data_IF_997241115624
#
_entry.id   IF_997241115624
#
_cell.length_a   1.000
_cell.length_b   1.000
_cell.length_c   1.000
_cell.angle_alpha   90.00
_cell.angle_beta   90.00
_cell.angle_gamma   90.00
#
_symmetry.space_group_name_H-M   'P 1'
#
loop_
_entity.id
_entity.type
_entity.pdbx_description
1 polymer ?
#
# COMPACT_ATOMS: atom_id res chain seq x y z
N UNK A 1 -13.25 -4.96 -4.25
CA UNK A 1 -14.29 -5.77 -2.62
C UNK A 1 -13.32 -5.42 -1.95
N UNK A 2 -13.92 -5.22 -0.82
CA UNK A 2 -13.26 -5.00 0.57
C UNK A 2 -12.75 -5.87 1.93
N UNK A 3 -11.24 -6.15 1.58
CA UNK A 3 -10.53 -7.17 1.53
C UNK A 3 -10.07 -8.34 0.82
N UNK A 4 -10.16 -8.27 -0.37
CA UNK A 4 -10.09 -9.50 -1.14
C UNK A 4 -8.68 -9.75 -1.24
N UNK A 5 -7.69 -8.62 -1.21
CA UNK A 5 -6.35 -8.90 -1.30
C UNK A 5 -5.91 -9.25 -0.32
N UNK A 6 -6.12 -9.01 1.01
CA UNK A 6 -5.57 -8.42 2.50
C UNK A 6 -5.56 -10.05 2.44
N UNK A 7 -6.72 -10.80 2.46
CA UNK A 7 -7.38 -11.89 2.94
C UNK A 7 -6.86 -12.87 1.56
N UNK A 8 -6.27 -12.86 0.90
CA UNK A 8 -5.63 -14.12 -0.16
C UNK A 8 -4.17 -13.89 0.04
N UNK A 9 -3.71 -12.34 0.67
CA UNK A 9 -2.44 -12.60 0.78
C UNK A 9 -2.26 -13.55 2.16
N UNK A 10 -3.00 -12.82 3.42
CA UNK A 10 -3.01 -13.82 4.60
C UNK A 10 -3.29 -15.40 4.02
N UNK A 11 -3.95 -15.56 3.50
CA UNK A 11 -4.11 -17.56 3.73
C UNK A 11 -2.38 -17.43 2.80
N UNK A 12 -2.05 -16.87 1.94
CA UNK A 12 -0.61 -17.54 1.77
C UNK A 12 0.35 -17.55 2.76
N UNK A 13 0.62 -16.79 3.55
CA UNK A 13 0.89 -16.18 4.88
C UNK A 13 0.98 -17.60 5.46
N UNK A 14 -0.35 -17.84 5.60
CA UNK A 14 -0.55 -18.99 6.91
C UNK A 14 -0.21 -20.16 6.40
N UNK A 15 -0.24 -20.63 4.96
CA UNK A 15 0.09 -21.98 4.43
C UNK A 15 1.38 -22.17 4.25
N UNK A 16 2.19 -20.95 4.19
CA UNK A 16 3.98 -20.60 3.91
C UNK A 16 4.47 -19.87 5.28
N UNK A 17 4.36 -20.57 6.54
CA UNK A 17 4.90 -20.27 7.86
C UNK A 17 6.42 -19.56 7.75
N UNK A 18 7.51 -20.05 6.70
CA UNK A 18 8.77 -20.08 6.83
C UNK A 18 8.73 -19.14 5.73
N UNK A 19 8.30 -18.26 4.68
CA UNK A 19 8.39 -17.99 3.72
C UNK A 19 8.05 -16.47 4.05
N UNK A 20 9.06 -15.34 3.78
CA UNK A 20 8.95 -13.71 4.64
C UNK A 20 8.45 -13.59 2.74
N UNK A 21 7.24 -12.73 2.89
CA UNK A 21 6.59 -12.16 1.59
C UNK A 21 6.71 -10.78 1.42
N UNK A 22 7.68 -9.96 0.66
CA UNK A 22 7.64 -9.06 0.41
C UNK A 22 6.64 -8.17 -0.40
N UNK A 23 5.57 -7.34 0.42
CA UNK A 23 4.62 -6.62 -0.35
C UNK A 23 5.16 -5.56 -0.96
N UNK A 24 6.04 -5.17 -1.21
CA UNK A 24 7.30 -3.69 -1.22
C UNK A 24 6.27 -3.45 -3.05
N UNK A 25 6.33 -2.77 -3.73
CA UNK A 25 5.94 -2.17 -4.91
C UNK A 25 4.42 -2.72 -5.40
N UNK A 26 3.41 -3.34 -4.93
CA UNK A 26 2.39 -4.01 -4.79
C UNK A 26 1.43 -2.86 -4.84
N UNK A 27 1.41 -2.06 -4.39
CA UNK A 27 0.42 -0.95 -4.58
C UNK A 27 0.43 -0.20 -6.10
N UNK A 28 1.79 0.27 -6.65
CA UNK A 28 2.14 0.57 -8.17
C UNK A 28 2.14 -0.52 -8.76
N UNK A 29 2.21 0.52 -10.21
CA UNK A 29 2.21 -0.54 -11.41
C UNK A 29 3.33 -1.71 -11.82
N UNK A 30 3.71 -1.88 -10.82
CA UNK A 30 4.87 -3.01 -10.87
C UNK A 30 4.44 -4.42 -10.52
N UNK A 31 5.16 -5.14 -11.41
CA UNK A 31 4.88 -6.93 -11.62
C UNK A 31 6.28 -7.56 -10.96
N UNK A 32 6.22 -9.28 -10.36
CA UNK A 32 7.18 -9.73 -10.38
C UNK A 32 7.68 -10.59 -11.67
N UNK A 33 9.04 -10.35 -12.14
CA UNK A 33 9.47 -11.02 -13.35
C UNK A 33 10.76 -11.38 -12.75
N UNK A 34 11.26 -12.81 -12.74
CA UNK A 34 12.29 -14.10 -12.02
C UNK A 34 12.06 -13.84 -10.86
N UNK A 35 11.40 -13.19 -9.57
CA UNK A 35 11.69 -12.94 -8.50
C UNK A 35 11.91 -11.92 -8.23
N UNK A 36 12.00 -10.95 -9.36
CA UNK A 36 12.08 -9.14 -9.13
C UNK A 36 10.77 -8.49 -9.33
N UNK A 37 11.30 -7.60 -8.55
CA UNK A 37 9.48 -6.19 -8.81
C UNK A 37 10.42 -5.50 -9.83
N UNK A 38 9.62 -5.66 -11.40
CA UNK A 38 9.86 -4.62 -12.03
C UNK A 38 9.18 -3.83 -12.66
N UNK A 39 8.90 -2.33 -13.61
CA UNK A 39 8.01 -1.94 -13.56
C UNK A 39 8.06 -2.15 -15.55
N UNK A 40 6.80 -2.41 -15.91
CA UNK A 40 6.37 -3.16 -17.33
C UNK A 40 6.73 -1.69 -18.05
N UNK A 41 7.31 -1.73 -19.03
CA UNK A 41 7.83 -0.62 -19.71
C UNK A 41 6.56 0.59 -20.36
N UNK A 42 5.97 -0.19 -20.29
CA UNK A 42 4.01 0.60 -20.42
C UNK A 42 3.72 1.80 -19.42
N UNK A 43 4.13 1.22 -18.48
CA UNK A 43 3.92 2.23 -16.77
C UNK A 43 5.06 3.09 -16.75
N UNK A 44 6.10 2.95 -16.82
CA UNK A 44 6.95 3.89 -16.86
C UNK A 44 7.28 4.91 -16.36
N UNK A 45 6.36 5.49 -17.53
CA UNK A 45 5.97 7.37 -17.83
C UNK A 45 4.90 7.20 -16.33
N UNK A 46 4.34 6.42 -16.01
CA UNK A 46 2.95 6.27 -14.73
C UNK A 46 3.43 6.22 -13.69
N UNK A 47 4.42 5.46 -13.34
CA UNK A 47 5.36 5.48 -12.18
C UNK A 47 5.50 6.74 -11.37
N UNK A 48 6.14 7.47 -12.07
CA UNK A 48 6.96 9.13 -12.01
C UNK A 48 5.90 9.89 -11.91
N UNK A 49 4.79 10.19 -12.09
CA UNK A 49 3.45 10.71 -11.72
C UNK A 49 2.41 9.86 -10.24
N UNK A 50 2.76 8.52 -10.19
CA UNK A 50 2.28 8.21 -8.69
C UNK A 50 3.02 8.36 -7.34
N UNK A 51 4.42 8.71 -7.94
CA UNK A 51 5.56 8.69 -6.60
C UNK A 51 5.39 10.29 -6.28
N UNK A 52 5.24 10.82 -6.98
CA UNK A 52 5.00 12.43 -6.71
C UNK A 52 3.48 12.63 -5.89
N UNK A 53 2.31 11.47 -6.16
CA UNK A 53 1.26 12.06 -5.70
C UNK A 53 1.50 10.91 -4.04
N UNK A 54 2.11 10.23 -3.74
CA UNK A 54 2.06 9.33 -2.32
C UNK A 54 3.36 10.41 -1.51
N UNK A 55 4.22 11.82 -1.92
CA UNK A 55 4.61 12.64 -1.20
C UNK A 55 3.70 13.67 -0.37
N UNK A 56 2.01 13.73 -1.69
CA UNK A 56 1.53 15.16 -1.02
C UNK A 56 0.34 14.43 0.51
N UNK A 57 0.58 13.26 0.70
CA UNK A 57 -0.88 12.28 1.13
C UNK A 57 -0.27 12.11 2.98
N UNK A 58 1.19 12.85 3.12
CA UNK A 58 1.30 12.68 4.01
C UNK A 58 0.68 13.92 5.44
N UNK A 59 0.31 14.59 5.31
CA UNK A 59 0.29 15.95 5.75
C UNK A 59 -1.10 16.20 6.19
N UNK A 60 -2.26 15.08 6.35
CA UNK A 60 -3.80 14.97 7.06
C UNK A 60 -3.82 14.40 7.85
N UNK A 61 -3.46 14.09 8.88
CA UNK A 61 -3.77 13.36 10.15
C UNK A 61 -2.96 14.41 11.20
N UNK A 62 -3.96 15.12 11.39
CA UNK A 62 -4.28 16.05 12.84
C UNK A 62 -5.58 15.86 13.22
N UNK A 63 -6.20 14.43 13.73
CA UNK A 63 -7.24 14.07 14.05
C UNK A 63 -7.04 14.90 15.67
N UNK A 64 -6.84 16.27 16.02
CA UNK A 64 -7.72 17.11 16.99
C UNK A 64 -9.41 16.68 17.67
N UNK A 65 -9.20 15.32 17.98
CA UNK A 65 -10.51 14.75 18.60
C UNK A 65 -10.96 15.72 20.15
N UNK A 66 -11.22 16.93 19.85
CA UNK A 66 -11.09 18.15 20.86
C UNK A 66 -12.35 17.78 22.00
N UNK A 67 -12.50 16.85 22.58
CA UNK A 67 -13.24 16.50 24.33
C UNK A 67 -13.17 17.65 24.81
N UNK A 68 -14.04 18.20 25.02
CA UNK A 68 -14.71 19.49 25.59
C UNK A 68 -15.92 19.84 26.42
N UNK A 69 -16.22 19.11 27.10
CA UNK A 69 -17.87 19.66 28.18
C UNK A 69 -17.73 21.23 28.23
N UNK A 70 -18.74 21.99 28.27
CA UNK A 70 -19.07 22.86 28.34
C UNK A 70 -20.42 23.81 28.79
N UNK A 71 -20.82 23.66 29.68
CA UNK A 71 -22.07 23.58 30.50
C UNK A 71 -22.57 25.69 30.53
N UNK A 72 -24.15 25.89 29.71
CA UNK A 72 -24.32 26.44 29.82
C UNK A 72 -25.97 27.16 29.22
#
# INVERSE_FOLDING_TARGET
AQHSWENALAQVKIANPGLEFSTEGMGMLRKVVDGQIVIPGQYRQMEAEDEEEEEEHEEEDNGEEGHGENDG
#
